data_IF_848204574903
#
_entry.id   IF_848204574903
#
_cell.length_a   1.000
_cell.length_b   1.000
_cell.length_c   1.000
_cell.angle_alpha   90.00
_cell.angle_beta   90.00
_cell.angle_gamma   90.00
#
_symmetry.space_group_name_H-M   'P 1'
#
loop_
_entity.id
_entity.type
_entity.pdbx_description
1 polymer ?
#
# COMPACT_ATOMS: atom_id res chain seq x y z
N UNK A 1 -3.94 -10.72 -1.24
CA UNK A 1 -4.06 -9.44 -0.95
C UNK A 1 -3.04 -8.44 -0.39
N UNK A 2 -2.57 -8.93 0.46
CA UNK A 2 -1.38 -8.09 1.62
C UNK A 2 0.08 -8.63 0.52
N UNK A 3 -0.16 -9.65 -0.06
CA UNK A 3 1.09 -10.05 -0.41
C UNK A 3 1.38 -9.38 -1.68
N UNK A 4 0.16 -9.40 -2.75
CA UNK A 4 0.52 -8.46 -3.65
C UNK A 4 0.93 -7.00 -3.45
N UNK A 5 0.40 -6.70 -2.26
CA UNK A 5 0.57 -4.98 -1.95
C UNK A 5 1.97 -5.09 -1.27
N UNK A 6 2.75 -5.75 -0.75
CA UNK A 6 4.22 -6.28 -0.31
C UNK A 6 5.06 -6.16 -1.88
N UNK A 7 4.59 -6.71 -2.91
CA UNK A 7 5.40 -6.97 -4.07
C UNK A 7 5.43 -6.01 -4.52
N UNK A 8 4.43 -5.14 -4.81
CA UNK A 8 4.21 -3.78 -5.25
C UNK A 8 5.29 -2.75 -4.98
N UNK A 9 5.25 -2.81 -3.36
CA UNK A 9 5.90 -1.54 -2.26
C UNK A 9 7.28 -2.14 -2.89
N UNK A 10 7.72 -3.32 -2.46
CA UNK A 10 9.05 -4.10 -2.69
C UNK A 10 9.46 -3.63 -4.07
N UNK A 11 8.72 -3.74 -5.12
CA UNK A 11 9.17 -3.40 -6.87
C UNK A 11 9.44 -1.99 -6.74
N UNK A 12 8.93 -1.40 -5.74
CA UNK A 12 9.05 0.39 -5.93
C UNK A 12 10.29 0.93 -5.26
N UNK A 13 10.30 -0.02 -4.16
CA UNK A 13 11.89 0.66 -3.15
C UNK A 13 12.50 0.00 -3.98
N UNK A 14 13.06 -1.16 -4.57
CA UNK A 14 13.35 -2.00 -5.09
C UNK A 14 14.37 -2.75 -3.48
N UNK A 15 13.46 -3.25 -3.00
CA UNK A 15 13.61 -4.48 -1.91
C UNK A 15 13.28 -5.67 -2.24
N UNK A 16 13.32 -6.55 -1.62
CA UNK A 16 12.67 -7.85 -1.70
C UNK A 16 11.09 -7.78 -0.53
N UNK A 17 9.86 -8.79 -1.17
CA UNK A 17 9.09 -8.33 -0.70
C UNK A 17 9.11 -9.27 0.90
N UNK A 18 10.14 -9.91 0.75
CA UNK A 18 10.03 -10.05 2.77
C UNK A 18 10.77 -8.82 3.53
N UNK A 19 11.22 -7.92 2.83
CA UNK A 19 11.63 -7.17 3.83
C UNK A 19 10.30 -6.13 4.13
N UNK A 20 9.48 -6.27 3.23
CA UNK A 20 8.43 -5.05 3.82
C UNK A 20 7.10 -5.51 5.07
N UNK A 21 7.13 -4.81 5.94
CA UNK A 21 6.02 -5.16 6.89
C UNK A 21 5.00 -4.79 6.82
N UNK A 22 4.24 -4.98 6.77
CA UNK A 22 2.83 -4.58 6.54
C UNK A 22 2.07 -3.80 7.54
N UNK A 23 2.54 -3.53 9.12
CA UNK A 23 2.36 -2.81 9.97
C UNK A 23 2.87 -1.61 10.24
N UNK A 24 4.03 -1.46 9.41
CA UNK A 24 4.99 -0.17 9.72
C UNK A 24 4.32 0.50 8.87
N UNK A 25 4.21 2.06 8.40
CA UNK A 25 3.67 2.99 7.97
C UNK A 25 4.38 3.70 6.98
N UNK A 26 3.57 3.61 6.17
CA UNK A 26 4.48 4.14 4.50
C UNK A 26 5.10 5.25 4.49
N UNK A 27 5.66 5.85 5.71
CA UNK A 27 5.80 7.50 5.75
C UNK A 27 7.36 6.90 6.81
N UNK A 28 7.47 5.82 7.52
CA UNK A 28 8.64 5.14 8.10
C UNK A 28 9.12 4.18 7.30
N UNK A 29 8.38 3.82 6.00
CA UNK A 29 9.07 3.28 5.09
C UNK A 29 10.14 4.08 4.30
N UNK A 30 10.07 5.48 4.39
CA UNK A 30 10.30 6.38 3.89
C UNK A 30 9.78 6.72 2.23
N UNK A 31 8.18 6.14 2.41
CA UNK A 31 7.76 6.76 0.99
C UNK A 31 7.34 8.05 0.76
N UNK A 32 7.49 9.04 0.55
CA UNK A 32 6.78 10.20 0.85
C UNK A 32 5.42 10.60 0.11
N UNK A 33 4.39 11.32 0.27
CA UNK A 33 3.08 11.49 0.39
C UNK A 33 3.01 11.49 -1.40
N UNK A 34 3.70 11.69 -2.46
CA UNK A 34 3.47 11.69 -3.56
C UNK A 34 3.38 10.18 -4.12
N UNK A 35 4.66 9.78 -3.82
CA UNK A 35 5.13 8.30 -3.97
C UNK A 35 3.56 7.30 -3.11
N UNK A 36 3.03 7.88 -2.43
CA UNK A 36 2.20 7.21 -1.36
C UNK A 36 0.85 7.20 -2.73
N UNK A 37 0.73 8.33 -3.59
CA UNK A 37 -0.53 8.28 -3.87
C UNK A 37 -0.58 7.60 -5.28
N UNK A 38 0.88 7.55 -5.93
CA UNK A 38 1.00 6.99 -6.76
C UNK A 38 0.69 5.48 -6.76
N UNK A 39 1.21 5.03 -5.46
CA UNK A 39 1.00 3.57 -5.12
C UNK A 39 -0.25 3.11 -5.16
N UNK A 40 -1.04 4.11 -4.34
CA UNK A 40 -2.19 3.92 -4.26
C UNK A 40 -3.31 3.68 -5.40
N UNK A 41 -2.56 4.74 -6.63
CA UNK A 41 -3.92 4.63 -7.65
C UNK A 41 -3.60 3.27 -8.56
N UNK A 42 -1.77 2.56 -8.50
CA UNK A 42 -1.40 1.56 -8.72
C UNK A 42 -2.34 0.06 -8.15
N UNK A 43 -2.82 -0.25 -6.73
CA UNK A 43 -3.55 -0.93 -6.22
C UNK A 43 -4.83 -0.60 -6.76
N UNK A 44 -5.22 0.70 -7.00
CA UNK A 44 -6.65 0.72 -7.43
C UNK A 44 -6.49 -0.16 -8.54
N UNK A 45 -6.43 0.36 -9.70
CA UNK A 45 -5.90 -0.44 -10.52
C UNK A 45 -5.98 -2.01 -10.89
N UNK A 46 -4.79 -2.40 -10.07
CA UNK A 46 -4.63 -3.54 -9.54
C UNK A 46 -6.01 -4.58 -8.75
N UNK A 47 -6.38 -3.97 -8.01
CA UNK A 47 -7.59 -4.67 -7.32
C UNK A 47 -8.65 -4.15 -8.18
N UNK A 48 -8.80 -3.09 -8.93
CA UNK A 48 -10.38 -3.12 -9.44
C UNK A 48 -10.91 -2.34 -8.66
N UNK A 49 -10.80 -1.13 -7.87
CA UNK A 49 -11.86 -0.64 -6.48
C UNK A 49 -11.33 0.71 -6.38
N UNK A 50 -12.03 1.51 -5.95
CA UNK A 50 -11.62 3.34 -5.34
C UNK A 50 -11.21 2.66 -4.03
N UNK A 51 -9.73 3.85 -3.85
CA UNK A 51 -9.62 3.70 -2.45
C UNK A 51 -9.42 5.11 -2.24
N UNK A 52 -10.10 5.96 -0.90
CA UNK A 52 -9.92 7.29 -0.81
C UNK A 52 -8.78 6.91 0.45
N UNK A 53 -7.99 8.07 0.26
CA UNK A 53 -6.95 7.84 1.30
C UNK A 53 -6.90 9.07 2.64
N UNK A 54 -6.89 8.23 3.20
CA UNK A 54 -6.73 9.00 4.71
C UNK A 54 -5.96 9.06 5.38
N UNK A 55 -5.94 9.98 6.86
CA UNK A 55 -4.30 9.72 7.58
C UNK A 55 -4.64 8.23 8.27
N UNK A 56 -5.95 7.45 8.58
CA UNK A 56 -6.34 6.48 9.16
C UNK A 56 -5.53 4.92 8.26
N UNK A 57 -5.55 5.14 6.87
CA UNK A 57 -4.80 4.33 5.97
C UNK A 57 -3.53 4.99 5.55
N UNK A 58 -2.78 4.25 6.37
CA UNK A 58 -0.94 4.80 6.36
C UNK A 58 -0.11 3.66 6.70
N UNK A 59 -0.72 2.29 6.56
CA UNK A 59 -0.31 0.67 7.01
C UNK A 59 -0.95 -0.18 5.51
N UNK A 60 0.17 -0.69 5.30
CA UNK A 60 -0.44 -2.01 4.41
C UNK A 60 -1.57 -2.69 4.87
N UNK A 61 -1.90 -3.40 6.15
CA UNK A 61 -2.63 -4.04 7.00
C UNK A 61 -3.67 -2.89 7.09
N UNK A 62 -3.93 -1.24 7.77
CA UNK A 62 -4.84 -0.85 6.82
C UNK A 62 -5.83 -0.64 5.54
N UNK A 63 -4.57 -0.40 5.15
CA UNK A 63 -5.21 -0.55 2.92
C UNK A 63 -5.58 -1.65 2.50
N UNK A 64 -5.50 -2.93 3.30
CA UNK A 64 -5.89 -3.79 2.59
C UNK A 64 -7.53 -4.20 3.40
N UNK A 65 -7.20 -4.04 4.74
CA UNK A 65 -8.77 -3.90 5.37
C UNK A 65 -9.56 -3.16 4.95
N UNK A 66 -8.84 -1.87 4.21
CA UNK A 66 -10.28 -0.87 3.51
C UNK A 66 -10.58 -1.39 2.24
N UNK A 67 -9.42 -1.80 1.22
CA UNK A 67 -9.85 -2.77 0.27
C UNK A 67 -11.00 -3.67 0.13
N UNK A 68 -11.15 -4.46 1.29
CA UNK A 68 -11.81 -5.74 1.20
C UNK A 68 -12.84 -5.16 2.13
N UNK A 69 -13.10 -3.99 2.45
CA UNK A 69 -14.55 -3.80 2.98
C UNK A 69 -15.37 -2.74 2.23
N UNK A 70 -14.55 -2.70 1.20
CA UNK A 70 -15.15 -1.96 -0.26
C UNK A 70 -15.00 -2.24 -1.50
N UNK A 71 -15.31 -3.73 -1.30
CA UNK A 71 -14.76 -4.66 -2.63
C UNK A 71 -16.19 -4.95 -3.33
#
# INVERSE_FOLDING_TARGET
>A
MKEKMKEMIAEYLGKDASAIETNVTFTDMGIDSLDIAELVMQMEDEFGCSIEMSQEINTIDALADYIEKNK
#
